data_IF_165106446999
#
_entry.id   IF_165106446999
#
_cell.length_a   1.000
_cell.length_b   1.000
_cell.length_c   1.000
_cell.angle_alpha   90.00
_cell.angle_beta   90.00
_cell.angle_gamma   90.00
#
_symmetry.space_group_name_H-M   'P 1'
#
loop_
_entity.id
_entity.type
_entity.pdbx_description
1 polymer ?
#
# COMPACT_ATOMS: atom_id res chain seq x y z
N UNK A 1 -4.43 -21.63 10.77
CA UNK A 1 -4.65 -20.16 10.68
C UNK A 1 -3.61 -19.47 11.93
N UNK A 2 -2.64 -19.00 11.48
CA UNK A 2 -1.29 -18.36 11.82
C UNK A 2 -1.58 -16.99 12.24
N UNK A 3 -1.99 -16.98 13.91
CA UNK A 3 -2.55 -15.62 14.50
C UNK A 3 -0.85 -14.36 13.68
N UNK A 4 0.26 -14.77 13.50
CA UNK A 4 1.52 -13.95 13.52
C UNK A 4 1.46 -14.00 12.11
N UNK A 5 0.88 -14.53 11.27
CA UNK A 5 0.16 -14.36 9.83
C UNK A 5 -0.04 -12.79 9.38
N UNK A 6 -0.78 -12.33 10.05
CA UNK A 6 -1.77 -11.50 9.72
C UNK A 6 -0.95 -10.55 10.33
N UNK A 7 -0.45 -10.25 11.50
CA UNK A 7 0.08 -8.83 12.14
C UNK A 7 1.49 -9.36 11.21
N UNK A 8 2.18 -9.62 10.60
CA UNK A 8 2.99 -10.01 10.05
C UNK A 8 3.36 -9.63 8.84
N UNK A 9 2.46 -10.21 7.72
CA UNK A 9 1.78 -9.49 6.64
C UNK A 9 1.69 -8.41 6.39
N UNK A 10 0.27 -7.63 7.56
CA UNK A 10 0.53 -5.81 7.78
C UNK A 10 1.40 -5.24 8.06
N UNK A 11 2.34 -6.13 8.86
CA UNK A 11 3.99 -4.64 9.32
C UNK A 11 4.79 -5.05 7.82
N UNK A 12 5.16 -6.32 7.17
CA UNK A 12 5.20 -5.87 6.07
C UNK A 12 4.76 -5.11 4.58
N UNK A 13 3.33 -4.84 4.69
CA UNK A 13 2.74 -3.85 4.06
C UNK A 13 2.92 -2.35 4.17
N UNK A 14 2.78 -2.63 5.34
CA UNK A 14 2.98 -0.87 6.30
C UNK A 14 4.80 -0.48 5.59
N UNK A 15 5.81 -1.31 5.62
CA UNK A 15 6.88 -1.22 5.04
C UNK A 15 6.73 -0.88 3.53
N UNK A 16 6.33 -1.88 2.86
CA UNK A 16 6.18 -1.39 1.45
C UNK A 16 5.46 -0.05 0.95
N UNK A 17 4.35 0.26 1.94
CA UNK A 17 3.45 1.47 1.62
C UNK A 17 5.04 2.49 2.20
N UNK A 18 5.53 2.82 2.81
CA UNK A 18 6.48 3.69 3.25
C UNK A 18 7.77 3.48 1.71
N UNK A 19 8.22 2.60 1.40
CA UNK A 19 8.84 2.42 0.44
C UNK A 19 8.55 3.07 -0.95
N UNK A 20 7.07 3.39 -1.32
CA UNK A 20 6.65 3.78 -2.25
C UNK A 20 6.10 5.08 -1.96
N UNK A 21 5.86 5.43 -1.07
CA UNK A 21 5.57 6.73 -0.14
C UNK A 21 6.94 7.73 -0.63
N UNK A 22 7.92 7.14 -0.13
CA UNK A 22 9.51 7.64 -0.52
C UNK A 22 9.45 7.96 -2.36
N UNK A 23 9.03 6.69 -2.84
CA UNK A 23 9.80 7.28 -4.35
C UNK A 23 8.28 8.17 -4.81
N UNK A 24 7.16 8.09 -4.20
CA UNK A 24 6.49 9.41 -4.72
C UNK A 24 7.02 10.75 -4.21
N UNK A 25 7.44 10.72 -2.91
CA UNK A 25 7.50 12.40 -2.74
C UNK A 25 9.21 12.73 -3.51
N UNK A 26 10.09 11.38 -3.55
CA UNK A 26 11.40 12.03 -4.44
C UNK A 26 11.00 12.50 -5.79
N UNK A 27 10.11 11.89 -6.55
CA UNK A 27 9.82 12.36 -7.92
C UNK A 27 9.14 13.71 -7.76
N UNK A 28 8.25 14.24 -6.75
CA UNK A 28 8.00 15.30 -6.53
C UNK A 28 8.70 16.13 -6.48
N UNK A 29 9.68 16.43 -5.40
CA UNK A 29 10.80 16.58 -4.95
C UNK A 29 11.67 17.07 -6.17
N UNK A 30 11.89 15.91 -7.19
CA UNK A 30 13.26 16.43 -8.63
C UNK A 30 11.99 17.00 -9.37
N UNK A 31 10.76 17.65 -9.17
CA UNK A 31 9.86 18.62 -10.29
C UNK A 31 9.25 17.85 -11.55
N UNK A 32 9.50 16.33 -11.14
CA UNK A 32 9.02 15.30 -12.24
C UNK A 32 7.26 15.73 -12.72
N UNK A 33 6.92 16.16 -14.10
CA UNK A 33 5.84 17.01 -13.83
C UNK A 33 4.61 15.38 -14.09
N UNK A 34 3.68 16.02 -13.01
CA UNK A 34 2.80 15.32 -12.74
C UNK A 34 1.25 15.98 -12.86
N UNK A 35 0.93 16.07 -14.04
CA UNK A 35 -0.09 16.84 -14.54
C UNK A 35 -1.29 16.66 -14.07
N UNK A 36 -1.73 15.30 -13.85
CA UNK A 36 -3.18 14.79 -13.01
C UNK A 36 -3.06 14.74 -11.45
N UNK A 37 -1.64 15.27 -10.48
CA UNK A 37 -1.50 14.95 -9.40
C UNK A 37 -1.68 13.52 -9.12
N UNK A 38 -1.43 12.50 -9.93
CA UNK A 38 -1.87 11.53 -10.02
C UNK A 38 -0.65 10.63 -8.84
N UNK A 39 0.79 11.27 -8.59
CA UNK A 39 2.02 10.79 -8.23
C UNK A 39 2.08 11.54 -6.46
N UNK A 40 1.39 12.31 -6.50
CA UNK A 40 1.24 13.44 -4.92
C UNK A 40 0.00 12.47 -4.46
N UNK A 41 -1.30 12.51 -5.70
CA UNK A 41 -2.64 11.25 -4.79
C UNK A 41 -2.32 10.29 -4.43
N UNK A 42 -1.48 9.70 -4.81
CA UNK A 42 -0.93 8.14 -5.00
C UNK A 42 -0.17 7.80 -3.64
N UNK A 43 0.46 9.01 -3.37
CA UNK A 43 1.50 9.31 -2.23
C UNK A 43 0.22 9.35 -0.86
N UNK A 44 -0.50 10.20 -0.92
CA UNK A 44 -1.68 9.97 0.12
C UNK A 44 -1.99 8.44 0.25
N UNK A 45 -2.86 8.12 -1.06
CA UNK A 45 -3.85 7.18 -0.95
C UNK A 45 -2.73 5.74 0.11
N UNK A 46 -1.39 6.21 -0.41
CA UNK A 46 -0.53 4.93 0.22
C UNK A 46 -0.19 5.28 1.84
N UNK A 47 -0.38 6.57 2.31
CA UNK A 47 -0.10 7.07 3.57
C UNK A 47 -1.19 6.75 4.20
N UNK A 48 -2.37 6.61 4.06
CA UNK A 48 -3.63 6.00 4.64
C UNK A 48 -3.62 4.63 4.39
N UNK A 49 -3.43 4.22 3.84
CA UNK A 49 -3.30 2.37 3.55
C UNK A 49 -2.23 1.95 4.60
N UNK A 50 -1.12 2.57 5.16
CA UNK A 50 -0.08 1.98 5.98
C UNK A 50 -0.58 2.35 7.19
N UNK A 51 -1.45 3.80 7.56
CA UNK A 51 -2.13 3.76 9.13
C UNK A 51 -2.98 2.35 9.24
N UNK A 52 -3.85 2.21 8.18
CA UNK A 52 -4.64 1.16 8.42
C UNK A 52 -4.03 -0.31 8.74
N UNK A 53 -2.89 -0.13 8.10
CA UNK A 53 -2.07 -1.80 8.30
C UNK A 53 -1.57 -1.86 9.67
N UNK A 54 -1.23 -0.60 9.95
CA UNK A 54 -0.61 -0.70 11.38
C UNK A 54 -1.52 -1.16 12.78
N UNK A 55 -3.27 0.05 12.23
CA UNK A 55 -4.19 -0.54 13.35
C UNK A 55 -4.66 -2.25 13.43
N UNK A 56 -4.43 -2.87 12.04
CA UNK A 56 -4.71 -4.25 11.63
C UNK A 56 -3.99 -4.62 13.00
N UNK A 57 -2.52 -4.82 12.69
CA UNK A 57 -1.33 -5.13 13.23
C UNK A 57 -1.15 -4.89 14.37
N UNK A 58 -1.28 -3.18 15.25
CA UNK A 58 -1.64 -3.58 16.54
C UNK A 58 -3.01 -4.12 17.44
N UNK A 59 -4.09 -3.78 16.53
CA UNK A 59 -5.08 -4.72 16.94
C UNK A 59 -5.19 -6.19 17.69
N UNK A 60 -4.67 -6.68 16.56
CA UNK A 60 -4.11 -8.69 16.00
C UNK A 60 -3.61 -8.68 17.47
N UNK A 61 -2.00 -7.99 17.30
CA UNK A 61 -0.79 -8.18 18.33
C UNK A 61 -1.49 -8.03 20.22
N UNK A 62 -2.52 -6.80 20.24
CA UNK A 62 -3.33 -6.67 21.34
C UNK A 62 -4.31 -7.90 21.61
N UNK A 63 -5.32 -8.30 21.18
CA UNK A 63 -6.35 -9.31 21.04
C UNK A 63 -6.14 -10.78 20.11
N UNK A 64 -5.26 -10.91 20.08
CA UNK A 64 -5.23 -12.29 19.14
C UNK A 64 -5.43 -13.59 20.33
N UNK A 65 -5.60 -13.45 21.39
CA UNK A 65 -6.26 -14.82 22.16
C UNK A 65 -7.64 -14.47 22.24
N UNK A 66 -8.08 -13.56 21.77
CA UNK A 66 -9.66 -13.23 22.30
C UNK A 66 -10.23 -13.59 20.39
N UNK A 67 -9.48 -13.27 19.56
CA UNK A 67 -9.44 -13.66 18.22
C UNK A 67 -9.68 -14.80 17.87
N UNK A 68 -8.69 -16.08 18.68
CA UNK A 68 -8.56 -17.52 18.69
C UNK A 68 -9.64 -17.87 18.88
N UNK A 69 -10.19 -17.50 19.81
CA UNK A 69 -11.46 -18.89 20.85
C UNK A 69 -12.60 -17.99 20.28
N UNK A 70 -12.65 -17.18 19.21
CA UNK A 70 -14.42 -16.74 18.42
C UNK A 70 -14.95 -17.15 17.28
N UNK A 71 -15.61 -17.87 17.20
CA UNK A 71 -16.36 -18.90 16.91
C UNK A 71 -16.21 -18.32 15.50
N UNK A 72 -17.18 -17.30 15.19
CA UNK A 72 -17.47 -16.44 13.76
C UNK A 72 -16.15 -15.90 13.65
N UNK A 73 -15.34 -15.49 14.22
CA UNK A 73 -13.88 -14.69 13.54
C UNK A 73 -13.08 -16.00 12.58
N UNK A 74 -12.93 -17.01 13.33
CA UNK A 74 -12.44 -18.10 12.43
C UNK A 74 -12.55 -18.75 11.25
N UNK A 75 -13.84 -18.68 11.05
CA UNK A 75 -14.31 -19.20 10.30
C UNK A 75 -15.06 -18.50 9.05
N UNK A 76 -14.97 -16.61 9.24
CA UNK A 76 -15.13 -15.80 7.92
C UNK A 76 -14.59 -14.60 8.01
N UNK A 77 -14.33 -14.06 9.28
CA UNK A 77 -13.29 -12.89 9.56
C UNK A 77 -11.70 -13.14 8.67
N UNK A 78 -11.25 -13.76 9.66
CA UNK A 78 -9.63 -13.88 9.14
C UNK A 78 -10.01 -14.31 8.01
N UNK A 79 -9.78 -15.24 7.57
CA UNK A 79 -9.73 -15.71 6.17
C UNK A 79 -9.59 -14.71 5.13
N UNK A 80 -10.67 -13.28 5.32
CA UNK A 80 -11.01 -12.72 4.51
C UNK A 80 -10.01 -11.32 4.41
N UNK A 81 -9.68 -10.93 6.00
CA UNK A 81 -8.24 -9.93 6.43
C UNK A 81 -7.10 -10.60 5.52
N UNK A 82 -7.09 -12.03 5.64
CA UNK A 82 -6.04 -12.62 5.45
C UNK A 82 -5.73 -12.32 3.46
N UNK A 83 -7.26 -12.57 2.91
CA UNK A 83 -7.06 -12.44 1.19
C UNK A 83 -7.18 -11.17 0.82
N UNK A 84 -7.63 -10.53 1.79
CA UNK A 84 -7.20 -8.65 1.72
C UNK A 84 -6.12 -8.30 1.98
N UNK A 85 -5.90 -8.90 2.41
CA UNK A 85 -3.75 -8.45 2.84
C UNK A 85 -2.85 -9.17 2.10
N UNK A 86 -3.57 -9.95 1.67
CA UNK A 86 -2.42 -10.67 0.06
C UNK A 86 -2.46 -10.18 -1.13
N UNK A 87 -4.09 -9.98 -1.05
CA UNK A 87 -4.39 -9.14 -2.78
C UNK A 87 -3.92 -7.55 -2.47
N UNK A 88 -3.85 -6.93 -1.57
CA UNK A 88 -3.20 -5.72 -0.78
C UNK A 88 -1.31 -6.05 -1.35
N UNK A 89 -1.08 -6.65 -0.93
CA UNK A 89 0.53 -7.41 -1.54
C UNK A 89 0.61 -7.22 -2.98
N UNK A 90 0.02 -8.06 -3.51
CA UNK A 90 -0.30 -7.91 -4.99
C UNK A 90 -0.28 -7.09 -5.75
N UNK A 91 -1.02 -6.16 -5.46
CA UNK A 91 -1.10 -4.70 -5.52
C UNK A 91 -0.41 -3.52 -5.31
N UNK A 92 0.44 -3.91 -4.25
CA UNK A 92 1.42 -2.94 -3.91
C UNK A 92 2.94 -3.37 -4.54
N UNK A 93 3.00 -4.59 -4.97
CA UNK A 93 4.19 -5.18 -5.52
C UNK A 93 3.89 -5.09 -6.86
N UNK A 94 2.90 -4.92 -7.84
CA UNK A 94 2.46 -4.44 -9.00
C UNK A 94 3.17 -3.25 -9.02
N UNK A 95 2.23 -2.22 -8.17
CA UNK A 95 2.77 -1.05 -8.32
C UNK A 95 4.18 -0.79 -8.18
N UNK A 96 4.96 -1.30 -7.42
CA UNK A 96 6.87 -1.56 -7.11
C UNK A 96 7.12 -1.35 -8.28
N UNK A 97 6.73 -2.91 -9.35
CA UNK A 97 7.45 -3.11 -10.60
C UNK A 97 7.20 -1.81 -11.56
N UNK A 98 6.17 -0.80 -11.69
CA UNK A 98 5.91 0.08 -12.44
C UNK A 98 6.72 1.50 -12.17
N UNK A 99 6.79 1.58 -10.77
CA UNK A 99 7.78 2.71 -10.14
C UNK A 99 9.03 2.65 -10.84
N UNK A 100 9.66 1.00 -10.30
CA UNK A 100 10.92 1.78 -10.25
C UNK A 100 11.87 1.84 -11.42
N UNK A 101 10.89 1.31 -12.63
CA UNK A 101 11.65 1.75 -14.02
C UNK A 101 11.71 3.22 -14.02
N UNK A 102 10.69 4.43 -13.56
CA UNK A 102 10.87 5.64 -12.79
C UNK A 102 11.96 5.97 -12.39
N UNK A 103 11.81 5.60 -11.40
CA UNK A 103 12.84 5.90 -10.02
C UNK A 103 14.12 6.23 -10.53
N UNK A 104 14.79 4.30 -11.76
CA UNK A 104 16.07 4.36 -11.87
C UNK A 104 16.17 4.71 -13.27
N UNK A 105 14.98 5.75 -14.32
CA UNK A 105 15.28 6.44 -15.17
C UNK A 105 16.47 7.75 -14.56
N UNK A 106 17.07 8.69 -15.59
CA UNK A 106 17.53 9.77 -15.36
C UNK A 106 18.68 9.68 -14.08
N UNK A 107 19.01 8.61 -13.69
CA UNK A 107 20.57 8.66 -13.12
C UNK A 107 22.22 9.50 -13.17
N UNK A 108 21.57 9.95 -14.76
CA UNK A 108 22.70 11.11 -15.13
C UNK A 108 22.86 12.57 -14.09
N UNK A 109 21.89 12.84 -13.45
CA UNK A 109 21.55 14.28 -12.60
C UNK A 109 21.67 15.26 -14.06
N UNK A 110 20.67 16.16 -13.41
CA UNK A 110 20.27 17.54 -14.36
C UNK A 110 18.85 17.82 -14.96
N UNK A 111 18.53 18.67 -16.18
CA UNK A 111 17.97 18.66 -17.13
C UNK A 111 17.58 17.33 -18.04
N UNK A 112 18.43 16.86 -18.07
CA UNK A 112 18.46 15.03 -18.74
C UNK A 112 17.60 14.22 -18.51
N UNK A 113 18.26 14.26 -16.87
CA UNK A 113 18.05 13.60 -16.11
C UNK A 113 16.30 13.52 -15.74
N UNK A 114 16.01 14.86 -15.28
CA UNK A 114 14.28 14.98 -15.52
C UNK A 114 13.64 14.73 -16.66
N UNK A 115 13.67 14.85 -17.50
CA UNK A 115 13.18 14.69 -19.00
C UNK A 115 13.22 13.27 -18.97
N UNK A 116 14.29 12.73 -19.04
CA UNK A 116 14.03 11.02 -18.67
C UNK A 116 13.04 10.39 -17.93
N UNK A 117 13.06 11.05 -16.26
CA UNK A 117 12.37 10.47 -15.56
C UNK A 117 10.83 11.45 -15.80
N UNK A 118 10.47 11.87 -16.47
CA UNK A 118 9.13 12.42 -16.87
C UNK A 118 8.84 11.89 -18.35
N UNK A 119 9.28 11.29 -18.80
CA UNK A 119 9.52 10.56 -19.86
C UNK A 119 8.68 9.18 -19.60
N UNK A 120 9.67 8.63 -18.57
CA UNK A 120 9.31 7.18 -18.02
C UNK A 120 7.97 7.14 -17.31
N UNK A 121 7.92 8.10 -16.61
CA UNK A 121 6.70 8.32 -15.88
C UNK A 121 5.29 8.38 -16.53
N UNK A 122 5.38 9.06 -17.78
CA UNK A 122 4.44 9.11 -18.50
C UNK A 122 4.28 8.17 -19.54
N UNK A 123 5.05 6.79 -19.77
CA UNK A 123 4.50 5.62 -20.16
C UNK A 123 3.85 4.97 -19.21
N UNK A 124 4.28 4.92 -17.95
CA UNK A 124 3.83 4.32 -16.70
C UNK A 124 2.50 4.63 -15.69
N UNK A 125 2.17 6.05 -16.54
CA UNK A 125 1.32 6.82 -15.84
C UNK A 125 -0.14 6.30 -15.35
N UNK A 126 -1.22 5.61 -16.84
CA UNK A 126 -1.85 5.19 -16.62
C UNK A 126 -2.36 3.70 -16.19
N UNK A 127 -0.73 3.34 -15.73
CA UNK A 127 -0.42 1.54 -14.76
C UNK A 127 -0.35 1.83 -13.78
N UNK A 128 -0.26 3.54 -12.66
CA UNK A 128 0.37 3.99 -11.56
C UNK A 128 -1.35 4.06 -11.31
N UNK A 129 -1.99 5.20 -12.13
CA UNK A 129 -3.40 5.36 -12.04
C UNK A 129 -4.49 4.19 -11.58
N UNK A 130 -4.36 3.05 -12.42
CA UNK A 130 -4.87 2.07 -12.36
C UNK A 130 -4.36 1.17 -10.79
N UNK A 131 -3.56 0.86 -11.00
CA UNK A 131 -2.63 0.62 -9.30
C UNK A 131 -3.80 2.08 -7.99
N UNK A 132 -3.17 3.04 -8.37
CA UNK A 132 -4.06 3.68 -7.40
C UNK A 132 -5.53 3.98 -6.93
N UNK A 133 -6.69 3.55 -7.85
CA UNK A 133 -7.72 3.38 -7.81
C UNK A 133 -7.45 1.80 -7.02
N UNK A 134 -7.31 0.85 -7.51
CA UNK A 134 -6.85 -0.57 -6.25
C UNK A 134 -6.20 -0.23 -4.79
N UNK A 135 -4.78 0.57 -5.05
CA UNK A 135 -4.54 0.80 -3.33
C UNK A 135 -5.77 1.53 -2.22
N UNK A 136 -6.95 2.80 -3.28
CA UNK A 136 -8.03 3.43 -2.78
C UNK A 136 -8.90 2.53 -2.58
N UNK A 137 -9.45 1.21 -3.43
CA UNK A 137 -9.71 0.16 -2.71
C UNK A 137 -9.68 -0.81 -2.24
N UNK A 138 -8.38 -0.71 -1.53
CA UNK A 138 -7.75 -1.78 -0.36
C UNK A 138 -7.92 -0.94 0.86
N UNK A 139 -7.78 -0.04 0.94
CA UNK A 139 -7.55 0.98 1.91
C UNK A 139 -9.05 1.05 2.68
N UNK A 140 -9.95 1.08 2.10
CA UNK A 140 -11.70 0.70 2.50
C UNK A 140 -11.73 -0.63 2.66
N UNK A 141 -11.39 -1.72 2.19
CA UNK A 141 -11.48 -2.51 2.56
C UNK A 141 -10.85 -3.23 3.74
N UNK A 142 -9.60 -2.53 3.91
CA UNK A 142 -8.89 -2.95 5.32
C UNK A 142 -9.06 -2.12 6.44
N UNK A 143 -9.91 -0.88 5.98
CA UNK A 143 -10.63 0.11 7.07
C UNK A 143 -11.60 -0.84 7.92
N UNK A 144 -12.65 -1.01 6.71
CA UNK A 144 -13.83 -2.12 7.19
C UNK A 144 -13.38 -3.23 7.99
N UNK A 145 -12.49 -3.95 7.71
CA UNK A 145 -11.29 -5.30 8.66
C UNK A 145 -11.32 -4.91 9.61
N UNK A 146 -10.81 -3.34 9.50
CA UNK A 146 -9.91 -2.94 10.68
C UNK A 146 -11.31 -2.30 12.37
N UNK A 147 -11.95 -2.32 11.53
CA UNK A 147 -13.32 -1.81 12.00
C UNK A 147 -13.95 -3.31 12.64
N UNK A 148 -14.16 -4.06 12.23
CA UNK A 148 -14.56 -5.39 12.39
C UNK A 148 -14.04 -5.73 13.77
N UNK A 149 -12.56 -5.82 13.63
CA UNK A 149 -11.67 -5.99 14.38
C UNK A 149 -12.19 -5.86 15.72
N UNK A 150 -12.01 -4.57 15.69
CA UNK A 150 -12.24 -3.54 16.82
C UNK A 150 -13.56 -3.88 18.00
N UNK A 151 -14.58 -4.35 16.74
CA UNK A 151 -15.77 -4.53 17.32
C UNK A 151 -15.90 -5.88 17.91
N UNK A 152 -14.81 -6.79 17.55
CA UNK A 152 -14.54 -8.32 18.25
C UNK A 152 -13.47 -8.66 19.21
N UNK A 153 -13.16 -7.38 19.90
CA UNK A 153 -12.29 -7.26 20.75
C UNK A 153 -13.07 -7.28 22.39
#
# INVERSE_FOLDING_TARGET
MDPLSIAGSSAALRASCYELVTFTNQLSQEGVPDEDSTIAGLGWDLHYASQTLDEINLTWRSSSSVFMIHPSAGLGMWPNVQNNLHSTASTLQGLKEKMLPVMNSGRRGGLMGLGAKAWALGRQIKAISNYRRRVQAHHMALKVAAGMMRMSV
#
